data_IF_894795133375
#
_entry.id   IF_894795133375
#
_cell.length_a   1.000
_cell.length_b   1.000
_cell.length_c   1.000
_cell.angle_alpha   90.00
_cell.angle_beta   90.00
_cell.angle_gamma   90.00
#
_symmetry.space_group_name_H-M   'P 1'
#
loop_
_entity.id
_entity.type
_entity.pdbx_description
1 polymer ?
#
# COMPACT_ATOMS: atom_id res chain seq x y z
N UNK A 1 -24.53 -41.53 -12.74
CA UNK A 1 -23.69 -40.68 -13.84
C UNK A 1 -23.91 -38.88 -13.69
N UNK A 2 -25.56 -38.25 -13.40
CA UNK A 2 -25.69 -36.83 -12.78
C UNK A 2 -25.38 -36.47 -11.17
N UNK A 3 -25.03 -37.36 -10.25
CA UNK A 3 -24.02 -36.77 -9.19
C UNK A 3 -22.67 -36.53 -9.47
N UNK A 4 -21.81 -37.39 -10.49
CA UNK A 4 -20.61 -37.21 -10.69
C UNK A 4 -20.72 -36.04 -11.89
N UNK A 5 -21.37 -35.44 -12.46
CA UNK A 5 -21.42 -33.92 -12.87
C UNK A 5 -22.03 -33.18 -12.29
N UNK A 6 -22.71 -33.14 -11.38
CA UNK A 6 -22.78 -31.96 -10.52
C UNK A 6 -21.50 -31.57 -9.24
N UNK A 7 -21.26 -32.76 -8.89
CA UNK A 7 -19.63 -32.69 -8.21
C UNK A 7 -18.85 -31.66 -8.65
N UNK A 8 -18.63 -32.54 -10.39
CA UNK A 8 -17.73 -31.73 -11.13
C UNK A 8 -17.93 -30.60 -11.72
N UNK A 9 -18.95 -29.86 -11.52
CA UNK A 9 -19.73 -28.52 -12.11
C UNK A 9 -19.11 -27.73 -10.67
N UNK A 10 -19.44 -28.24 -9.51
CA UNK A 10 -19.31 -27.14 -8.00
C UNK A 10 -17.61 -27.44 -7.76
N UNK A 11 -17.15 -28.36 -8.22
CA UNK A 11 -15.33 -28.69 -8.32
C UNK A 11 -14.85 -27.32 -9.29
N UNK A 12 -15.44 -26.80 -10.44
CA UNK A 12 -15.30 -26.23 -11.61
C UNK A 12 -15.50 -24.75 -10.79
N UNK A 13 -16.37 -24.75 -10.29
CA UNK A 13 -17.05 -23.43 -9.50
C UNK A 13 -15.95 -23.01 -8.72
N UNK A 14 -15.58 -23.95 -7.89
CA UNK A 14 -14.50 -24.16 -6.73
C UNK A 14 -13.54 -23.58 -7.05
N UNK A 15 -12.95 -24.02 -8.10
CA UNK A 15 -11.93 -23.43 -8.54
C UNK A 15 -11.70 -22.23 -9.22
N UNK A 16 -12.47 -21.59 -9.61
CA UNK A 16 -12.75 -20.35 -10.43
C UNK A 16 -12.90 -19.06 -9.33
N UNK A 17 -12.92 -19.08 -8.17
CA UNK A 17 -12.88 -17.88 -7.48
C UNK A 17 -11.41 -17.52 -7.68
N UNK A 18 -11.08 -17.02 -8.21
CA UNK A 18 -9.71 -16.05 -8.36
C UNK A 18 -10.43 -14.87 -7.78
N UNK A 19 -10.45 -14.47 -6.02
CA UNK A 19 -10.22 -13.36 -5.44
C UNK A 19 -9.89 -12.22 -6.83
N UNK A 20 -10.22 -11.54 -7.48
CA UNK A 20 -10.48 -10.15 -8.30
C UNK A 20 -9.51 -9.55 -7.50
N UNK A 21 -8.36 -8.88 -7.57
CA UNK A 21 -7.21 -7.47 -7.02
C UNK A 21 -8.53 -6.97 -7.84
N UNK A 22 -8.82 -5.41 -7.21
CA UNK A 22 -8.65 -4.05 -7.52
C UNK A 22 -7.72 -3.40 -7.70
N UNK A 23 -6.77 -2.99 -8.52
CA UNK A 23 -5.64 -1.91 -8.62
C UNK A 23 -6.43 -0.84 -8.48
N UNK A 24 -5.93 -0.04 -7.22
CA UNK A 24 -5.95 1.42 -7.17
C UNK A 24 -4.94 2.37 -7.44
N UNK A 25 -3.35 1.86 -7.56
CA UNK A 25 -2.37 2.38 -7.66
C UNK A 25 -1.12 1.59 -8.30
N UNK A 26 -0.61 1.71 -9.46
CA UNK A 26 0.57 1.26 -10.11
C UNK A 26 1.83 2.36 -10.59
N UNK A 27 2.83 2.25 -10.02
CA UNK A 27 3.92 3.16 -10.28
C UNK A 27 4.68 2.79 -11.72
N UNK A 28 5.33 3.60 -12.29
CA UNK A 28 5.88 3.98 -13.46
C UNK A 28 6.71 3.45 -12.90
N UNK A 29 7.57 3.50 -12.23
CA UNK A 29 8.85 3.05 -11.37
C UNK A 29 9.10 1.40 -11.80
N UNK A 30 10.23 1.24 -12.89
CA UNK A 30 10.32 -0.51 -12.55
C UNK A 30 11.47 -0.68 -11.86
N UNK A 31 10.62 -1.48 -10.24
CA UNK A 31 11.65 -1.83 -8.90
C UNK A 31 11.57 -3.43 -9.59
N UNK A 32 11.74 -3.91 -10.26
CA UNK A 32 11.61 -5.37 -9.88
C UNK A 32 13.25 -6.06 -9.91
N UNK A 33 14.38 -5.00 -9.95
CA UNK A 33 15.53 -5.56 -9.90
C UNK A 33 15.82 -5.10 -8.27
N UNK A 34 15.04 -4.52 -7.67
CA UNK A 34 15.45 -3.82 -6.29
C UNK A 34 15.93 -4.56 -4.99
N UNK A 35 17.15 -4.98 -4.60
CA UNK A 35 17.18 -5.31 -3.50
C UNK A 35 17.69 -4.80 -2.15
N UNK A 36 16.82 -5.21 -0.99
CA UNK A 36 16.86 -4.44 0.24
C UNK A 36 18.32 -5.25 0.94
N UNK A 37 19.22 -4.94 1.19
CA UNK A 37 20.24 -5.57 2.57
C UNK A 37 20.48 -5.12 3.72
N UNK A 38 19.93 -4.17 3.42
CA UNK A 38 20.40 -2.55 4.88
C UNK A 38 19.19 -3.16 5.86
N UNK A 39 19.70 -2.59 7.13
CA UNK A 39 18.65 -2.95 8.32
C UNK A 39 17.38 -1.70 8.03
N UNK A 40 16.37 -2.17 8.72
CA UNK A 40 14.97 -1.17 9.02
C UNK A 40 15.68 0.23 9.51
N UNK A 41 16.54 0.67 10.16
CA UNK A 41 16.64 1.50 11.13
C UNK A 41 16.41 2.76 10.43
N UNK A 42 15.07 3.53 11.17
CA UNK A 42 14.55 4.72 10.85
C UNK A 42 13.28 4.89 9.58
N UNK A 43 13.18 3.17 8.80
CA UNK A 43 12.47 3.13 7.81
C UNK A 43 11.32 3.66 8.73
N UNK A 44 10.25 4.25 8.35
CA UNK A 44 8.54 4.69 8.69
C UNK A 44 7.79 4.74 7.32
N UNK A 45 6.66 4.46 8.00
CA UNK A 45 5.21 4.36 6.86
C UNK A 45 4.72 5.61 7.48
N UNK A 46 4.42 6.82 6.96
CA UNK A 46 2.90 7.82 7.29
C UNK A 46 2.17 7.42 6.45
N UNK A 47 0.70 7.35 7.12
CA UNK A 47 -0.43 7.08 6.21
C UNK A 47 -1.21 8.06 7.14
N UNK A 48 -1.63 9.22 6.39
CA UNK A 48 -2.59 10.40 6.97
C UNK A 48 -3.89 10.26 7.09
N UNK A 49 -4.70 9.01 7.91
CA UNK A 49 -6.01 8.85 7.75
C UNK A 49 -6.78 9.84 8.37
N UNK A 50 -6.22 10.69 8.61
CA UNK A 50 -6.86 12.08 9.69
C UNK A 50 -5.32 13.11 10.11
N UNK A 51 -5.90 14.28 9.49
CA UNK A 51 -4.86 15.87 10.04
C UNK A 51 -3.92 14.95 11.12
N UNK A 52 -4.36 14.96 11.93
CA UNK A 52 -3.68 14.18 13.13
C UNK A 52 -2.34 13.36 13.62
N UNK A 53 -2.69 12.41 12.76
CA UNK A 53 -2.03 11.57 12.69
C UNK A 53 -0.93 11.64 11.49
N UNK A 54 -1.40 12.55 10.35
CA UNK A 54 -0.35 12.84 9.23
C UNK A 54 0.55 14.15 9.83
N UNK A 55 0.35 14.96 10.59
CA UNK A 55 1.24 16.08 11.42
C UNK A 55 2.07 14.87 12.34
N UNK A 56 1.74 14.23 13.14
CA UNK A 56 2.55 13.57 14.06
C UNK A 56 3.97 12.89 13.05
N UNK A 57 3.08 12.14 12.40
CA UNK A 57 3.97 11.46 11.35
C UNK A 57 4.74 11.74 11.04
N UNK A 58 5.04 12.89 9.91
CA UNK A 58 5.69 14.05 9.59
C UNK A 58 6.30 14.80 10.07
N UNK A 59 6.19 15.18 11.42
CA UNK A 59 6.87 15.66 12.20
C UNK A 59 8.17 15.09 12.89
N UNK A 60 7.67 13.74 13.18
CA UNK A 60 9.09 12.57 13.39
C UNK A 60 10.33 12.47 12.46
N UNK A 61 9.58 13.34 11.20
CA UNK A 61 10.72 12.55 10.32
C UNK A 61 11.79 13.89 10.14
N UNK A 62 13.04 13.19 10.21
CA UNK A 62 14.19 14.09 10.29
C UNK A 62 14.26 14.59 8.62
N UNK A 63 14.65 15.99 8.04
CA UNK A 63 15.20 16.19 7.12
C UNK A 63 13.91 15.67 5.79
N UNK A 64 12.82 15.63 6.39
CA UNK A 64 11.67 15.96 4.80
C UNK A 64 11.56 17.26 4.51
N UNK A 65 10.93 16.91 2.78
CA UNK A 65 11.05 18.19 2.45
C UNK A 65 10.09 19.56 2.95
N UNK A 66 10.34 20.61 2.76
CA UNK A 66 9.44 21.89 3.47
C UNK A 66 7.81 21.73 2.55
N UNK A 67 8.14 21.37 1.34
CA UNK A 67 6.92 21.07 0.39
C UNK A 67 5.82 19.82 1.06
N UNK A 68 6.51 19.04 1.63
CA UNK A 68 5.67 17.54 1.74
C UNK A 68 5.07 18.35 3.07
N UNK A 69 5.94 19.21 3.87
CA UNK A 69 5.32 19.71 5.27
C UNK A 69 4.42 20.57 5.19
N UNK A 70 4.31 21.24 3.99
CA UNK A 70 3.33 22.24 3.91
C UNK A 70 2.27 21.59 3.42
N UNK A 71 2.27 20.94 2.49
CA UNK A 71 0.89 20.43 1.73
C UNK A 71 -0.18 20.30 2.50
N UNK A 72 -1.34 20.58 2.25
CA UNK A 72 -2.70 20.23 2.58
C UNK A 72 -3.50 19.29 1.82
N UNK A 73 -4.58 18.91 2.76
CA UNK A 73 -5.26 17.85 2.10
C UNK A 73 -6.44 17.82 2.42
N UNK A 74 -7.33 17.63 1.61
CA UNK A 74 -9.38 17.37 2.09
C UNK A 74 -9.33 16.16 2.51
N UNK A 75 -9.18 15.62 4.39
CA UNK A 75 -8.72 14.52 5.05
C UNK A 75 -10.05 13.64 4.70
N UNK A 76 -11.40 14.34 4.42
CA UNK A 76 -12.20 13.76 3.75
C UNK A 76 -12.17 12.87 2.97
N UNK A 77 -11.42 13.07 1.86
CA UNK A 77 -11.61 13.04 0.30
C UNK A 77 -10.14 12.20 -0.09
N UNK A 78 -9.06 12.27 0.70
CA UNK A 78 -7.64 12.13 0.00
C UNK A 78 -7.16 11.69 1.63
N UNK A 79 -5.88 10.83 1.34
CA UNK A 79 -5.21 9.97 2.14
C UNK A 79 -3.28 10.61 1.91
N UNK A 80 -3.09 10.96 2.36
CA UNK A 80 -1.30 11.09 1.94
C UNK A 80 -0.61 9.99 2.41
N UNK A 81 -0.07 9.19 1.68
CA UNK A 81 0.71 7.85 2.09
C UNK A 81 2.44 8.72 1.81
N UNK A 82 3.35 8.29 3.04
CA UNK A 82 4.38 8.64 2.98
C UNK A 82 5.52 7.35 3.17
N UNK A 83 6.59 6.98 2.35
CA UNK A 83 7.56 5.94 2.71
C UNK A 83 8.86 6.47 2.92
N UNK A 84 9.52 6.08 3.99
CA UNK A 84 10.59 7.05 4.25
C UNK A 84 11.60 5.26 4.28
N UNK A 85 12.61 6.18 4.08
CA UNK A 85 13.93 5.05 5.01
C UNK A 85 14.72 5.64 5.88
N UNK A 86 14.60 6.24 6.14
CA UNK A 86 15.72 7.24 7.67
C UNK A 86 17.00 7.68 6.67
N UNK A 87 17.74 8.14 7.38
CA UNK A 87 19.52 8.83 6.98
C UNK A 87 19.98 7.44 6.35
N UNK A 88 20.70 7.85 4.92
CA UNK A 88 21.30 6.67 4.85
C UNK A 88 22.36 7.11 4.19
N UNK A 89 23.67 6.46 4.43
CA UNK A 89 25.04 6.65 5.00
C UNK A 89 25.89 7.10 3.32
N UNK A 90 24.95 6.86 2.20
CA UNK A 90 25.49 7.16 1.19
C UNK A 90 24.43 7.31 -0.14
N UNK A 91 24.59 7.71 -1.21
CA UNK A 91 23.98 7.89 -2.41
C UNK A 91 23.56 6.05 -3.02
N UNK A 92 22.04 6.03 -4.14
CA UNK A 92 22.07 4.73 -4.46
C UNK A 92 20.88 3.94 -3.24
N UNK A 93 20.62 4.38 -2.74
CA UNK A 93 19.80 4.37 -1.74
C UNK A 93 18.17 4.96 -2.36
N UNK A 94 17.00 3.90 -2.16
CA UNK A 94 16.04 4.51 -2.96
C UNK A 94 14.57 3.97 -2.26
N UNK A 95 12.93 4.14 -2.10
CA UNK A 95 12.27 3.34 -1.85
C UNK A 95 10.93 4.13 -2.71
N UNK A 96 10.29 3.42 -3.35
CA UNK A 96 8.80 3.35 -4.10
C UNK A 96 7.29 2.88 -3.49
N UNK A 97 6.18 3.50 -3.57
CA UNK A 97 5.30 2.82 -3.33
C UNK A 97 5.05 2.37 -5.15
N UNK A 98 4.84 1.09 -5.13
CA UNK A 98 5.02 0.18 -6.27
C UNK A 98 3.55 0.04 -6.49
N UNK A 99 2.82 -0.13 -5.85
CA UNK A 99 0.87 -0.92 -6.19
C UNK A 99 0.38 -0.51 -5.08
N UNK A 100 -1.02 -0.06 -5.13
CA UNK A 100 -1.74 -0.22 -4.42
C UNK A 100 -2.99 -1.22 -4.94
N UNK A 101 -3.57 -2.12 -4.17
CA UNK A 101 -4.50 -2.64 -4.74
C UNK A 101 -5.24 -3.42 -4.08
N UNK A 102 -6.83 -3.94 -3.79
CA UNK A 102 -7.65 -4.02 -2.75
C UNK A 102 -7.32 -5.69 -2.81
N UNK A 103 -7.55 -6.52 -1.82
CA UNK A 103 -7.97 -8.15 -1.86
C UNK A 103 -8.57 -8.49 -1.29
N UNK A 104 -9.60 -8.95 -0.79
CA UNK A 104 -10.98 -9.57 -0.25
C UNK A 104 -10.98 -8.28 1.14
N UNK A 105 -10.32 -8.36 1.86
CA UNK A 105 -10.57 -7.66 3.19
C UNK A 105 -8.90 -6.67 3.36
N UNK A 106 -8.48 -6.57 2.48
CA UNK A 106 -7.07 -6.24 2.54
C UNK A 106 -7.05 -5.34 1.85
N UNK A 107 -6.59 -3.75 1.54
CA UNK A 107 -5.94 -2.82 0.97
C UNK A 107 -4.26 -3.31 1.60
N UNK A 108 -3.37 -3.36 0.12
CA UNK A 108 -2.44 -3.80 0.02
C UNK A 108 -1.85 -2.73 -0.19
N UNK A 109 -0.33 -2.06 0.20
CA UNK A 109 0.32 -1.32 -0.44
C UNK A 109 1.71 -2.15 -0.44
N UNK A 110 2.52 -1.88 -1.70
CA UNK A 110 3.16 -2.74 -1.95
C UNK A 110 4.74 -1.81 -2.04
N UNK A 111 5.87 -1.95 -1.25
CA UNK A 111 6.42 -0.77 -1.52
C UNK A 111 7.61 -1.67 -1.64
N UNK A 112 8.59 -1.14 -2.43
CA UNK A 112 10.29 -1.54 -2.89
C UNK A 112 11.22 -0.34 -2.24
N UNK A 113 12.40 -1.53 -1.73
CA UNK A 113 13.27 -0.59 -1.28
C UNK A 113 14.51 -0.62 -1.61
N UNK A 114 15.50 -0.22 -1.93
CA UNK A 114 16.94 -0.59 -2.96
C UNK A 114 17.74 0.02 -1.69
N UNK A 115 19.05 -0.70 -1.33
CA UNK A 115 20.36 -0.71 -0.83
C UNK A 115 21.02 -0.66 -2.42
N UNK A 116 22.33 -0.02 -2.32
CA UNK A 116 23.53 0.19 -3.47
C UNK A 116 24.27 -1.22 -3.44
N UNK A 117 24.23 -2.07 -4.52
CA UNK A 117 25.30 -2.90 -4.02
C UNK A 117 26.53 -2.52 -3.64
N UNK A 118 27.77 -3.48 -3.17
CA UNK A 118 28.60 -3.48 -1.95
C UNK A 118 30.04 -3.14 -3.31
N UNK A 119 29.38 -3.60 -4.76
CA UNK A 119 30.26 -3.02 -5.74
C UNK A 119 30.02 -1.95 -6.44
N UNK A 120 28.66 -1.57 -6.37
CA UNK A 120 28.34 -0.02 -6.86
C UNK A 120 29.36 1.25 -6.54
N UNK A 121 29.39 1.74 -7.61
CA UNK A 121 29.71 2.86 -7.26
C UNK A 121 28.61 4.26 -7.23
N UNK A 122 28.93 4.82 -5.78
CA UNK A 122 28.32 5.82 -5.19
C UNK A 122 28.55 7.18 -4.17
N UNK A 123 27.96 8.32 -4.63
CA UNK A 123 28.42 9.23 -4.00
C UNK A 123 28.31 8.95 -2.55
N UNK A 124 29.27 9.09 -1.66
CA UNK A 124 29.44 9.22 -0.61
C UNK A 124 28.69 10.55 0.13
N UNK A 125 27.52 10.24 0.57
CA UNK A 125 27.18 11.85 1.37
C UNK A 125 25.47 10.84 2.18
N UNK A 126 25.58 11.85 2.94
CA UNK A 126 23.89 11.47 3.87
C UNK A 126 23.15 11.66 2.48
N UNK A 127 21.88 10.65 2.89
CA UNK A 127 20.76 10.78 2.22
C UNK A 127 19.65 10.71 3.03
N UNK A 128 18.11 10.68 2.38
CA UNK A 128 16.92 10.70 3.17
C UNK A 128 15.84 10.22 2.47
N UNK A 129 16.41 8.78 1.51
CA UNK A 129 15.04 8.67 0.48
C UNK A 129 13.68 8.52 0.67
N UNK A 130 12.64 9.16 0.45
CA UNK A 130 11.11 8.98 0.61
C UNK A 130 10.76 8.97 -1.13
N UNK A 131 9.60 8.23 -0.99
CA UNK A 131 8.73 8.66 -1.68
C UNK A 131 6.83 9.16 -1.41
N UNK A 132 5.74 9.23 -1.82
CA UNK A 132 5.20 10.29 -1.23
C UNK A 132 3.72 10.19 -2.43
N UNK A 133 2.57 9.84 -1.81
CA UNK A 133 1.38 10.26 -3.18
C UNK A 133 0.26 10.54 -2.04
N UNK A 134 -0.51 10.64 -3.19
CA UNK A 134 -2.40 11.11 -2.69
C UNK A 134 -3.27 10.10 -3.35
N UNK A 135 -3.88 9.63 -2.38
CA UNK A 135 -4.80 8.48 -3.21
C UNK A 135 -6.33 9.07 -2.54
N UNK A 136 -6.93 8.92 -3.70
CA UNK A 136 -8.80 9.05 -3.23
C UNK A 136 -8.91 8.08 -1.74
N UNK A 137 -9.92 8.58 -0.89
CA UNK A 137 -9.80 7.83 0.22
C UNK A 137 -11.04 6.62 0.32
N UNK A 138 -11.93 6.98 -0.54
CA UNK A 138 -12.65 5.99 -1.15
C UNK A 138 -12.03 4.06 -1.73
N UNK A 139 -10.85 4.40 -2.21
CA UNK A 139 -9.84 3.31 -2.90
C UNK A 139 -9.34 2.81 -2.12
N UNK A 140 -9.23 3.31 -0.51
CA UNK A 140 -8.40 2.37 0.39
C UNK A 140 -8.98 1.75 1.49
N UNK A 141 -10.65 2.24 1.55
CA UNK A 141 -11.67 1.80 2.69
C UNK A 141 -11.57 -0.07 2.45
N UNK A 142 -11.27 -0.43 3.60
CA UNK A 142 -11.18 -2.08 3.67
C UNK A 142 -11.08 -2.79 5.13
N UNK A 143 -11.12 -3.42 5.30
CA UNK A 143 -11.29 -3.97 6.96
C UNK A 143 -9.54 -3.93 7.41
N UNK A 144 -8.72 -4.10 6.61
CA UNK A 144 -7.31 -4.25 7.19
C UNK A 144 -6.43 -2.88 6.18
N UNK A 145 -5.32 -2.13 6.40
CA UNK A 145 -4.29 -1.42 5.85
C UNK A 145 -2.96 -2.69 5.71
N UNK A 146 -2.46 -3.00 4.83
CA UNK A 146 -1.19 -3.90 5.03
C UNK A 146 -0.42 -3.69 3.81
N UNK A 147 0.76 -2.89 4.96
CA UNK A 147 2.00 -2.70 3.70
C UNK A 147 3.13 -3.97 4.00
N UNK A 148 3.47 -4.03 2.78
CA UNK A 148 4.44 -5.21 2.08
C UNK A 148 5.70 -4.67 1.80
N UNK A 149 6.44 -5.15 1.54
CA UNK A 149 7.54 -5.15 0.73
C UNK A 149 7.55 -5.78 -0.59
N UNK A 150 8.64 -5.27 -1.40
CA UNK A 150 8.67 -6.16 -2.68
C UNK A 150 9.01 -8.08 -2.46
N UNK A 151 9.22 -8.80 -1.45
CA UNK A 151 8.94 -9.86 -1.25
C UNK A 151 7.96 -10.37 -0.50
N UNK A 152 6.67 -9.69 -0.58
CA UNK A 152 5.31 -9.74 0.55
C UNK A 152 5.56 -10.06 1.66
N UNK A 153 6.75 -9.62 2.24
CA UNK A 153 7.30 -9.35 3.88
C UNK A 153 5.70 -8.15 4.42
N UNK A 154 5.29 -8.42 5.75
CA UNK A 154 4.65 -7.84 5.99
C UNK A 154 4.95 -6.89 6.99
N UNK A 155 5.14 -5.23 6.31
CA UNK A 155 6.13 -3.82 6.98
C UNK A 155 5.16 -3.83 8.16
N UNK A 156 3.82 -3.13 7.81
CA UNK A 156 3.13 -2.77 8.95
C UNK A 156 1.19 -3.41 8.51
N UNK A 157 1.01 -3.77 9.50
CA UNK A 157 -0.79 -3.98 9.18
C UNK A 157 -1.05 -2.97 10.33
N UNK A 158 -2.62 -2.87 9.77
CA UNK A 158 -3.35 -1.43 10.58
C UNK A 158 -4.55 -2.17 10.53
N UNK A 159 -5.08 -2.51 11.52
CA UNK A 159 -6.46 -3.10 12.27
C UNK A 159 -7.57 -2.07 12.66
N UNK A 160 -8.44 -1.75 11.27
CA UNK A 160 -9.58 -1.00 11.47
C UNK A 160 -8.98 0.48 11.06
N UNK A 161 -8.19 1.12 9.81
CA UNK A 161 -7.65 1.69 10.05
C UNK A 161 -8.73 3.25 9.36
N UNK A 162 -9.95 2.64 8.68
CA UNK A 162 -10.78 3.16 8.76
C UNK A 162 -12.23 3.13 9.64
N UNK A 163 -13.08 4.20 9.69
CA UNK A 163 -13.72 4.28 10.64
C UNK A 163 -14.86 3.48 10.41
N UNK A 164 -15.60 2.73 11.26
CA UNK A 164 -16.65 1.79 11.26
C UNK A 164 -17.91 2.24 10.33
N UNK A 165 -18.23 3.17 10.34
CA UNK A 165 -19.39 3.86 9.17
C UNK A 165 -18.69 3.54 7.73
N UNK A 166 -17.59 4.49 7.93
CA UNK A 166 -17.24 4.56 6.37
C UNK A 166 -16.46 3.10 5.63
N UNK A 167 -16.69 2.00 6.56
CA UNK A 167 -16.25 0.48 6.11
C UNK A 167 -17.88 -0.25 5.77
N UNK A 168 -18.98 0.29 6.84
CA UNK A 168 -20.08 -0.21 6.52
C UNK A 168 -20.89 0.26 5.12
N UNK A 169 -20.72 1.58 4.72
CA UNK A 169 -21.13 1.98 3.34
C UNK A 169 -20.43 1.30 2.55
N UNK A 170 -18.89 0.97 2.60
CA UNK A 170 -18.28 -0.10 1.86
C UNK A 170 -18.32 -1.16 1.57
N UNK A 171 -18.88 -1.86 2.42
CA UNK A 171 -19.43 -3.05 2.64
C UNK A 171 -20.87 -3.32 1.92
N UNK A 172 -22.02 -2.20 2.49
CA UNK A 172 -23.35 -1.94 1.14
C UNK A 172 -22.73 -2.13 -0.29
N UNK A 173 -21.99 -0.71 -0.49
CA UNK A 173 -21.82 -0.98 -1.73
C UNK A 173 -21.26 -2.09 -2.33
N UNK A 174 -20.30 -2.67 -1.82
CA UNK A 174 -20.09 -3.88 -2.70
C UNK A 174 -20.94 -4.88 -2.83
N UNK A 175 -22.03 -5.29 -1.66
CA UNK A 175 -23.04 -6.01 -1.88
C UNK A 175 -24.04 -5.58 -3.12
N UNK A 176 -24.47 -4.00 -3.13
CA UNK A 176 -25.02 -3.92 -4.24
C UNK A 176 -24.77 -4.08 -5.77
N UNK A 177 -23.22 -3.88 -5.57
CA UNK A 177 -22.84 -4.18 -7.13
C UNK A 177 -22.63 -6.03 -7.45
N UNK A 178 -22.08 -6.40 -6.51
CA UNK A 178 -22.36 -8.32 -6.68
C UNK A 178 -23.99 -8.64 -6.94
N UNK A 179 -24.96 -7.78 -7.00
CA UNK A 179 -26.36 -8.36 -6.73
C UNK A 179 -26.71 -8.28 -8.21
N UNK A 180 -26.48 -6.72 -8.59
CA UNK A 180 -26.45 -6.44 -10.25
C UNK A 180 -25.57 -7.73 -11.25
N UNK A 181 -24.27 -7.78 -10.90
CA UNK A 181 -23.95 -9.02 -11.55
C UNK A 181 -24.43 -10.12 -11.72
N UNK A 182 -25.52 -10.53 -10.78
CA UNK A 182 -25.63 -11.72 -10.89
C UNK A 182 -27.42 -12.19 -12.24
N UNK A 183 -27.94 -10.72 -12.89
CA UNK A 183 -28.87 -11.21 -13.53
C UNK A 183 -28.39 -10.66 -14.70
N UNK A 184 -27.17 -11.35 -15.87
CA UNK A 184 -27.00 -11.30 -16.93
C UNK A 184 -26.68 -12.58 -17.24
#
# INVERSE_FOLDING_TARGET
MKRFMFALFLMLLLLGAEQSAVLVYDSEVNTSHWEWDADDAGFEIVIGLDREKWITGINQLDFLDTDVRTMSFDYSKEVPILVYLGQRPSGGYAVNIDQIFKREQDTVIVVSRRSPKPTEFVTMVLTYPYDFLVVPRQYLVNQHLVVIDQHGNVLRRYENAFPSEERAVYEISVLFQKKEGKDH
#
